data_IF_359940858007
#
_entry.id   IF_359940858007
#
_cell.length_a   1.000
_cell.length_b   1.000
_cell.length_c   1.000
_cell.angle_alpha   90.00
_cell.angle_beta   90.00
_cell.angle_gamma   90.00
#
_symmetry.space_group_name_H-M   'P 1'
#
loop_
_entity.id
_entity.type
_entity.pdbx_description
1 polymer ?
#
# COMPACT_ATOMS: atom_id res chain seq x y z
N UNK A 1 6.94 31.22 -0.13
CA UNK A 1 7.14 30.36 0.43
C UNK A 1 6.33 29.27 0.53
N UNK A 2 6.11 27.92 -0.22
CA UNK A 2 5.03 27.25 -0.82
C UNK A 2 5.33 26.53 0.28
N UNK A 3 4.23 26.41 1.31
CA UNK A 3 4.26 25.59 2.78
C UNK A 3 2.96 24.51 2.09
N UNK A 4 3.32 23.64 2.19
CA UNK A 4 2.47 22.25 2.36
C UNK A 4 2.39 20.97 0.77
N UNK A 5 3.82 20.48 0.88
CA UNK A 5 3.85 18.90 0.23
C UNK A 5 3.60 18.42 1.91
N UNK A 6 2.11 17.89 1.84
CA UNK A 6 1.63 16.90 3.04
C UNK A 6 3.08 15.77 2.48
N UNK A 7 3.90 15.24 4.00
CA UNK A 7 4.54 14.14 3.78
C UNK A 7 3.69 12.82 3.26
N UNK A 8 3.72 12.31 2.19
CA UNK A 8 3.37 11.29 2.14
C UNK A 8 3.69 10.00 2.30
N UNK A 9 3.44 9.30 2.99
CA UNK A 9 3.57 8.23 4.02
C UNK A 9 3.38 6.89 3.46
N UNK A 10 3.91 6.15 2.44
CA UNK A 10 3.60 4.98 1.97
C UNK A 10 2.68 3.84 3.03
N UNK A 11 3.26 4.60 4.10
CA UNK A 11 2.56 3.57 5.11
C UNK A 11 1.43 3.50 5.54
N UNK A 12 0.75 5.27 5.64
CA UNK A 12 -0.28 5.49 6.06
C UNK A 12 -1.45 5.34 4.74
N UNK A 13 -0.63 5.16 3.55
CA UNK A 13 -1.73 4.36 2.43
C UNK A 13 -2.26 3.06 2.58
N UNK A 14 -1.05 2.08 3.13
CA UNK A 14 -1.21 0.67 3.09
C UNK A 14 -1.77 0.48 4.71
N UNK A 15 -1.81 1.03 5.45
CA UNK A 15 -2.70 1.36 6.51
C UNK A 15 -4.17 1.08 6.50
N UNK A 16 -4.20 2.65 5.55
CA UNK A 16 -5.77 3.11 5.39
C UNK A 16 -6.28 2.02 4.83
N UNK A 17 -5.29 1.43 3.57
CA UNK A 17 -6.30 0.31 2.86
C UNK A 17 -6.81 -0.98 3.78
N UNK A 18 -5.88 -1.28 4.91
CA UNK A 18 -6.17 -2.57 6.15
C UNK A 18 -7.68 -1.63 6.81
N UNK A 19 -7.49 -0.63 7.42
CA UNK A 19 -8.82 -0.09 7.49
C UNK A 19 -10.44 -0.40 6.82
N UNK A 20 -9.66 0.07 5.25
CA UNK A 20 -10.93 -0.04 4.36
C UNK A 20 -11.57 -0.88 4.48
N UNK A 21 -10.66 -2.02 3.84
CA UNK A 21 -11.00 -3.26 3.61
C UNK A 21 -12.15 -4.00 5.10
N UNK A 22 -11.40 -3.76 6.56
CA UNK A 22 -12.00 -4.05 7.57
C UNK A 22 -13.83 -3.43 7.78
N UNK A 23 -13.68 -1.89 7.33
CA UNK A 23 -14.91 -1.38 7.64
C UNK A 23 -15.57 -1.87 6.87
N UNK A 24 -15.52 -2.04 5.46
CA UNK A 24 -16.27 -2.62 3.90
C UNK A 24 -17.10 -3.83 4.46
N UNK A 25 -15.92 -5.02 4.95
CA UNK A 25 -16.41 -6.24 5.20
C UNK A 25 -17.40 -6.38 6.46
N UNK A 26 -17.23 -5.75 7.02
CA UNK A 26 -17.94 -5.41 8.51
C UNK A 26 -19.41 -4.87 8.28
N UNK A 27 -19.49 -3.43 7.92
CA UNK A 27 -20.85 -2.81 6.83
C UNK A 27 -21.21 -4.15 6.30
N UNK A 28 -20.71 -4.92 4.82
CA UNK A 28 -21.07 -5.88 4.61
C UNK A 28 -21.74 -7.08 5.51
N UNK A 29 -21.37 -7.20 6.36
CA UNK A 29 -21.94 -8.11 7.54
C UNK A 29 -22.89 -7.70 8.51
N UNK A 30 -23.20 -6.57 8.77
CA UNK A 30 -24.07 -5.97 9.31
C UNK A 30 -25.18 -4.87 8.81
N UNK A 31 -25.90 -5.41 7.81
CA UNK A 31 -26.19 -4.71 6.79
C UNK A 31 -27.76 -3.87 7.80
N UNK A 32 -28.15 -2.82 7.47
CA UNK A 32 -28.80 -1.66 8.03
C UNK A 32 -30.10 -2.57 9.00
N UNK A 33 -30.51 -2.93 9.81
CA UNK A 33 -32.00 -3.55 10.53
C UNK A 33 -33.21 -2.91 10.77
N UNK A 34 -33.19 -2.67 9.23
CA UNK A 34 -34.90 -2.23 9.01
C UNK A 34 -35.11 -2.73 7.35
N UNK A 35 -35.92 -3.63 6.93
CA UNK A 35 -36.82 -3.36 5.55
C UNK A 35 -37.46 -2.58 5.53
N UNK A 36 -37.25 -1.22 4.98
CA UNK A 36 -38.18 -0.08 5.00
C UNK A 36 -39.40 -1.12 3.79
N UNK A 37 -40.58 -1.41 4.12
CA UNK A 37 -41.34 -2.18 3.31
C UNK A 37 -41.85 -0.94 2.27
N UNK A 38 -41.71 -1.27 0.76
CA UNK A 38 -42.51 -0.56 -0.12
C UNK A 38 -43.77 -1.27 -0.45
N UNK A 39 -44.18 0.05 0.53
CA UNK A 39 -45.50 0.41 0.53
C UNK A 39 -46.62 1.03 -0.84
N UNK A 40 -46.56 0.56 -2.01
CA UNK A 40 -46.86 1.88 -3.39
C UNK A 40 -48.78 1.98 -2.44
N UNK A 41 -48.77 2.96 -2.64
CA UNK A 41 -50.07 3.59 -2.75
C UNK A 41 -49.93 5.22 -2.94
N UNK A 42 -50.94 5.76 -4.21
CA UNK A 42 -51.21 6.69 -4.59
C UNK A 42 -52.52 7.46 -3.91
N UNK A 43 -52.11 9.05 -3.76
CA UNK A 43 -53.29 9.93 -4.05
C UNK A 43 -53.28 10.80 -3.21
N UNK A 44 -52.88 11.76 -3.29
CA UNK A 44 -53.72 13.21 -2.92
C UNK A 44 -54.01 14.17 -1.81
N UNK A 45 -53.42 14.70 -1.13
CA UNK A 45 -53.24 16.19 -1.02
C UNK A 45 -54.03 17.02 -0.07
N UNK A 46 -53.74 18.67 1.10
CA UNK A 46 -53.21 18.63 1.16
C UNK A 46 -53.35 19.52 3.02
N UNK A 47 -52.46 19.47 4.18
CA UNK A 47 -52.56 20.17 5.23
C UNK A 47 -51.60 20.77 6.31
N UNK A 48 -51.46 21.92 6.38
CA UNK A 48 -50.58 22.38 7.53
C UNK A 48 -50.37 22.29 8.93
N UNK A 49 -49.24 22.04 8.97
CA UNK A 49 -48.55 22.31 10.13
C UNK A 49 -46.97 22.05 10.05
N UNK A 50 -46.46 23.36 10.47
CA UNK A 50 -44.77 23.80 10.75
C UNK A 50 -44.35 22.76 11.68
N UNK A 51 -43.10 22.12 11.53
CA UNK A 51 -42.62 21.52 12.33
C UNK A 51 -40.44 21.48 11.97
N UNK A 52 -39.99 21.79 12.48
CA UNK A 52 -38.73 22.20 12.28
C UNK A 52 -37.76 21.32 11.46
N UNK A 53 -36.93 21.36 10.39
CA UNK A 53 -36.06 20.24 9.83
C UNK A 53 -35.43 19.34 10.83
N UNK A 54 -35.61 18.25 10.48
CA UNK A 54 -35.61 17.16 10.72
C UNK A 54 -33.94 16.78 9.93
N UNK A 55 -32.89 17.10 10.89
CA UNK A 55 -31.50 16.08 9.85
C UNK A 55 -31.75 14.93 9.94
N UNK A 56 -32.29 14.33 8.81
CA UNK A 56 -32.09 13.09 8.65
C UNK A 56 -31.38 12.33 8.29
N UNK A 57 -30.14 11.63 8.72
CA UNK A 57 -28.95 10.75 8.06
C UNK A 57 -28.89 9.98 7.27
N UNK A 58 -29.06 10.52 6.01
CA UNK A 58 -29.34 9.66 4.84
C UNK A 58 -27.72 8.50 4.83
N UNK A 59 -29.01 7.37 5.00
CA UNK A 59 -27.57 6.11 5.06
C UNK A 59 -27.25 5.95 3.77
N UNK A 60 -25.67 6.38 3.87
CA UNK A 60 -24.45 5.07 3.12
C UNK A 60 -24.57 6.49 1.47
N UNK A 61 -24.39 7.33 1.52
CA UNK A 61 -22.68 7.88 0.89
C UNK A 61 -21.95 7.47 0.39
N UNK A 62 -21.23 6.94 -0.60
CA UNK A 62 -19.82 6.51 -0.47
C UNK A 62 -18.84 7.40 -0.84
N UNK A 63 -19.31 9.09 -0.30
CA UNK A 63 -18.47 10.01 0.14
C UNK A 63 -18.26 9.92 1.12
N UNK A 64 -19.11 9.69 2.39
CA UNK A 64 -19.14 9.82 3.87
C UNK A 64 -18.50 8.32 4.37
N UNK A 65 -18.38 7.73 3.50
CA UNK A 65 -17.60 6.45 3.65
C UNK A 65 -16.09 6.31 3.52
N UNK A 66 -16.32 7.04 2.36
CA UNK A 66 -14.50 7.55 2.83
C UNK A 66 -14.15 8.50 3.53
N UNK A 67 -14.88 9.46 3.57
CA UNK A 67 -14.25 10.59 4.81
C UNK A 67 -14.48 9.72 5.94
N UNK A 68 -15.37 8.93 6.59
CA UNK A 68 -14.95 7.88 7.92
C UNK A 68 -13.92 6.83 7.78
N UNK A 69 -13.22 6.08 6.51
CA UNK A 69 -12.58 5.77 6.24
C UNK A 69 -11.14 6.76 6.90
N UNK A 70 -11.31 7.76 6.37
CA UNK A 70 -9.86 8.54 6.40
C UNK A 70 -10.00 9.37 7.33
N UNK A 71 -10.76 9.64 8.74
CA UNK A 71 -10.85 9.65 9.90
C UNK A 71 -10.23 8.57 10.35
N UNK A 72 -10.42 7.83 10.48
CA UNK A 72 -10.40 6.65 11.60
C UNK A 72 -8.72 6.38 11.21
N UNK A 73 -8.28 6.55 9.66
CA UNK A 73 -7.55 5.30 9.48
C UNK A 73 -5.89 6.79 10.14
N UNK A 74 -6.11 7.76 9.60
CA UNK A 74 -5.93 9.39 10.41
C UNK A 74 -5.43 9.42 11.72
N UNK A 75 -6.61 9.15 12.27
CA UNK A 75 -6.64 9.96 13.85
C UNK A 75 -5.62 8.15 14.24
N UNK A 76 -6.11 7.19 14.07
CA UNK A 76 -5.36 5.86 14.67
C UNK A 76 -4.03 5.97 14.12
N UNK A 77 -3.68 5.95 12.85
CA UNK A 77 -2.01 5.96 12.66
C UNK A 77 -0.96 7.48 13.21
N UNK A 78 -1.99 8.51 12.73
CA UNK A 78 -0.90 9.77 13.76
C UNK A 78 -0.58 9.20 14.78
N UNK A 79 -1.75 8.34 16.11
CA UNK A 79 -1.31 8.47 17.34
C UNK A 79 -0.23 6.84 17.44
N UNK A 80 -0.05 6.52 16.71
CA UNK A 80 0.70 5.38 17.01
C UNK A 80 2.60 5.72 16.94
N UNK A 81 3.14 5.17 17.73
CA UNK A 81 4.21 5.45 18.03
C UNK A 81 5.15 5.47 16.64
N UNK A 82 6.25 6.29 16.66
CA UNK A 82 6.89 6.55 15.52
C UNK A 82 7.94 5.11 14.62
N UNK A 83 8.00 4.24 15.70
CA UNK A 83 8.42 3.20 15.16
C UNK A 83 7.50 2.63 14.58
N UNK A 84 6.57 2.58 14.63
CA UNK A 84 5.39 1.87 13.49
C UNK A 84 4.86 2.48 12.66
N UNK A 85 4.66 4.03 12.54
CA UNK A 85 4.42 4.73 11.34
C UNK A 85 5.67 4.58 10.53
N UNK A 86 6.46 4.40 10.97
CA UNK A 86 8.16 4.09 9.75
C UNK A 86 8.43 3.14 9.72
N UNK A 87 7.93 2.01 10.01
CA UNK A 87 8.36 0.79 9.85
C UNK A 87 8.11 0.34 8.29
N UNK A 88 10.34 -0.25 8.14
CA UNK A 88 9.68 -1.09 6.93
C UNK A 88 10.31 -2.22 7.05
N UNK A 89 10.74 -3.05 5.74
CA UNK A 89 11.45 -3.98 6.01
C UNK A 89 13.09 -3.71 6.55
N UNK A 90 13.70 -2.44 5.50
CA UNK A 90 14.87 -1.92 6.65
C UNK A 90 15.28 -2.16 7.79
N UNK A 91 14.21 -0.94 8.52
CA UNK A 91 14.39 -0.69 9.90
C UNK A 91 14.21 -1.87 11.17
N UNK A 92 13.56 -2.91 10.27
CA UNK A 92 13.33 -4.26 10.96
C UNK A 92 14.98 -5.07 10.85
N UNK A 93 15.23 -5.38 9.90
CA UNK A 93 16.91 -5.93 9.47
C UNK A 93 17.68 -5.18 10.07
N UNK A 94 18.10 -3.79 10.48
CA UNK A 94 18.67 -3.03 11.24
C UNK A 94 18.73 -2.80 12.66
N UNK A 95 17.56 -3.57 13.41
CA UNK A 95 17.12 -3.76 14.57
C UNK A 95 16.32 -4.60 15.02
N UNK A 96 17.17 -5.85 15.53
CA UNK A 96 16.42 -7.72 16.04
C UNK A 96 15.40 -6.84 16.94
N UNK A 97 15.52 -5.66 17.85
CA UNK A 97 14.34 -5.91 18.52
C UNK A 97 13.62 -5.10 18.27
N UNK A 98 12.95 -4.38 16.89
CA UNK A 98 12.04 -4.41 16.59
C UNK A 98 10.74 -5.78 15.65
N UNK A 99 12.01 -6.41 15.14
CA UNK A 99 11.34 -8.21 14.81
C UNK A 99 10.57 -8.88 15.51
N UNK A 100 11.37 -8.79 17.01
CA UNK A 100 10.58 -9.46 17.91
C UNK A 100 9.48 -8.46 18.59
N UNK A 101 9.24 -7.34 18.77
CA UNK A 101 8.41 -6.93 19.03
C UNK A 101 6.80 -7.19 18.69
N UNK A 102 7.36 -7.16 16.81
CA UNK A 102 6.16 -6.73 16.08
C UNK A 102 5.93 -8.02 15.33
N UNK A 103 6.21 -9.04 16.28
CA UNK A 103 5.96 -10.49 15.27
C UNK A 103 4.72 -11.05 15.01
N UNK A 104 4.50 -11.60 14.40
CA UNK A 104 3.28 -12.85 13.56
C UNK A 104 3.31 -13.83 14.16
N UNK A 105 1.84 -14.14 15.46
CA UNK A 105 0.97 -13.55 15.96
C UNK A 105 1.58 -11.99 16.69
N UNK A 106 0.76 -10.74 16.58
CA UNK A 106 0.63 -9.76 17.50
C UNK A 106 0.70 -10.22 18.71
N UNK A 107 1.51 -10.05 19.78
CA UNK A 107 1.31 -10.51 20.60
C UNK A 107 0.41 -9.33 21.38
N UNK A 108 -0.36 -9.85 22.02
CA UNK A 108 -1.41 -8.80 23.11
C UNK A 108 -0.78 -8.04 23.97
N UNK A 109 -0.05 -8.00 24.63
CA UNK A 109 0.29 -6.57 25.26
C UNK A 109 1.00 -5.27 24.52
N UNK A 110 1.61 -5.77 23.43
CA UNK A 110 1.88 -5.12 22.03
C UNK A 110 0.82 -4.81 21.34
N UNK A 111 -0.14 -5.44 21.27
CA UNK A 111 -1.48 -4.52 20.86
C UNK A 111 -2.63 -4.07 21.80
N UNK A 112 -2.62 -4.32 22.96
CA UNK A 112 -2.69 -3.13 24.36
C UNK A 112 -2.20 -1.86 24.54
N UNK A 113 -0.42 -1.94 24.10
CA UNK A 113 0.07 -0.63 24.30
C UNK A 113 -0.08 0.23 22.90
N UNK A 114 -0.23 -0.25 21.33
CA UNK A 114 -0.49 0.30 20.55
C UNK A 114 -1.77 0.66 20.50
N UNK A 115 -3.25 0.18 21.03
CA UNK A 115 -4.51 0.60 21.02
C UNK A 115 -4.83 1.75 21.73
N UNK A 116 -3.87 1.68 23.16
CA UNK A 116 -3.89 2.79 24.24
C UNK A 116 -3.72 3.80 23.81
N UNK A 117 -2.85 4.20 22.79
CA UNK A 117 -2.39 5.93 22.41
C UNK A 117 -3.35 6.22 21.29
N UNK A 118 -4.32 5.25 20.56
CA UNK A 118 -5.62 5.82 20.21
C UNK A 118 -6.09 6.76 20.67
N UNK A 119 -6.47 7.83 20.68
CA UNK A 119 -8.28 8.93 20.97
C UNK A 119 -9.57 8.14 21.00
N UNK A 120 -9.98 7.89 22.24
CA UNK A 120 -11.30 7.07 22.99
C UNK A 120 -12.18 7.92 21.76
N UNK A 121 -12.37 9.10 20.77
CA UNK A 121 -12.96 8.85 19.95
C UNK A 121 -13.49 7.83 18.75
N UNK A 122 -12.03 7.78 18.77
CA UNK A 122 -12.15 6.69 17.53
C UNK A 122 -12.89 5.67 17.54
N UNK A 123 -13.00 4.94 19.08
CA UNK A 123 -13.43 3.65 19.38
C UNK A 123 -14.97 3.92 19.70
N UNK A 124 -15.38 5.46 20.20
CA UNK A 124 -16.75 6.03 20.52
C UNK A 124 -17.42 6.00 18.89
N UNK A 125 -16.55 6.88 17.84
CA UNK A 125 -17.30 6.50 16.55
C UNK A 125 -17.43 5.32 16.00
N UNK A 126 -16.24 4.23 16.27
CA UNK A 126 -16.70 2.88 15.49
C UNK A 126 -17.53 2.04 16.19
N UNK A 127 -18.50 2.87 17.63
CA UNK A 127 -19.44 1.89 18.11
C UNK A 127 -20.74 2.85 18.23
N UNK A 128 -20.85 4.49 17.82
CA UNK A 128 -21.93 4.63 17.43
C UNK A 128 -22.18 4.27 16.13
N UNK A 129 -20.98 3.98 14.75
CA UNK A 129 -21.77 3.42 13.43
C UNK A 129 -21.91 1.84 13.33
N UNK A 130 -21.95 1.70 14.69
CA UNK A 130 -22.28 0.03 15.09
C UNK A 130 -20.94 -1.15 14.44
N UNK A 131 -20.02 -0.82 14.24
CA UNK A 131 -18.74 -1.13 13.49
C UNK A 131 -18.56 -2.22 14.91
N UNK A 132 -18.67 -1.85 15.93
CA UNK A 132 -18.45 -2.32 17.16
C UNK A 132 -19.23 -2.15 18.11
N UNK A 133 -18.96 -3.75 19.04
CA UNK A 133 -20.51 -3.47 19.89
C UNK A 133 -20.08 -2.52 21.15
N UNK A 134 -19.03 -2.24 21.64
CA UNK A 134 -18.27 -1.79 22.62
C UNK A 134 -17.11 -1.15 22.52
N UNK A 135 -17.06 0.54 22.97
CA UNK A 135 -15.40 0.77 23.00
C UNK A 135 -14.54 -0.07 23.67
N UNK A 136 -14.70 -1.04 24.18
CA UNK A 136 -13.56 -1.79 25.09
C UNK A 136 -13.69 -3.47 24.02
N UNK A 137 -14.27 -3.34 22.87
CA UNK A 137 -13.74 -4.02 21.87
C UNK A 137 -12.93 -3.73 20.82
N UNK A 138 -12.37 -2.37 20.49
CA UNK A 138 -11.59 -1.72 19.84
C UNK A 138 -10.22 -2.60 20.04
N UNK A 139 -9.08 -3.13 20.86
CA UNK A 139 -8.11 -3.88 20.24
C UNK A 139 -9.03 -4.94 19.77
N UNK A 140 -9.58 -5.82 19.54
CA UNK A 140 -9.71 -6.80 19.20
C UNK A 140 -10.67 -6.51 17.52
N UNK A 141 -10.98 -5.27 17.54
CA UNK A 141 -11.34 -4.33 15.83
C UNK A 141 -9.88 -4.10 15.31
N UNK A 142 -8.46 -3.81 15.77
CA UNK A 142 -7.58 -3.04 14.97
C UNK A 142 -6.80 -4.04 15.18
N UNK A 143 -6.83 -5.32 15.78
CA UNK A 143 -5.92 -6.52 15.88
C UNK A 143 -5.72 -7.13 14.18
N UNK A 144 -6.45 -8.01 13.72
CA UNK A 144 -6.48 -8.03 11.95
C UNK A 144 -5.89 -6.65 11.07
N UNK A 145 -5.88 -5.70 11.50
CA UNK A 145 -5.33 -4.80 10.87
C UNK A 145 -3.74 -3.79 10.70
N UNK A 146 -3.89 -3.91 12.37
CA UNK A 146 -2.27 -3.78 12.67
C UNK A 146 -1.57 -4.81 12.19
N UNK A 147 -2.28 -6.44 12.60
CA UNK A 147 -0.86 -7.58 12.47
C UNK A 147 -0.77 -7.48 10.16
N UNK A 148 -1.93 -7.08 9.73
CA UNK A 148 -2.29 -7.04 8.03
C UNK A 148 -1.01 -5.97 7.94
N UNK A 149 -1.01 -4.65 8.28
CA UNK A 149 -0.07 -3.40 8.39
C UNK A 149 1.50 -3.67 8.33
N UNK A 150 1.42 -3.98 9.75
CA UNK A 150 2.80 -4.60 10.39
C UNK A 150 3.47 -5.74 9.47
N UNK A 151 2.87 -6.86 9.12
CA UNK A 151 3.24 -7.82 8.34
C UNK A 151 3.66 -7.22 6.71
N UNK A 152 2.77 -6.44 6.19
CA UNK A 152 2.97 -5.68 5.25
C UNK A 152 4.01 -4.97 4.73
N UNK A 153 4.32 -3.83 6.16
CA UNK A 153 5.30 -2.89 6.03
C UNK A 153 7.07 -3.84 6.02
N UNK A 154 6.65 -4.48 6.92
CA UNK A 154 8.42 -5.59 7.41
C UNK A 154 7.93 -6.55 6.09
N UNK A 155 7.78 -7.12 5.15
CA UNK A 155 7.35 -7.97 3.75
C UNK A 155 8.71 -7.28 3.19
N UNK A 156 9.50 -8.71 3.05
CA UNK A 156 10.66 -8.23 2.39
C UNK A 156 10.44 -7.90 0.71
N UNK A 157 11.16 -7.79 -0.05
CA UNK A 157 10.77 -7.54 -1.69
C UNK A 157 10.20 -8.93 -2.50
N UNK A 158 8.87 -8.73 -2.94
CA UNK A 158 8.27 -10.12 -3.19
C UNK A 158 8.74 -11.18 -3.77
N UNK A 159 8.45 -12.72 -3.63
CA UNK A 159 9.67 -14.13 -4.30
C UNK A 159 9.26 -13.22 -5.31
N UNK A 160 10.13 -13.82 -6.45
CA UNK A 160 10.86 -13.03 -7.56
C UNK A 160 10.14 -13.53 -8.79
N UNK A 161 9.06 -14.71 -8.37
CA UNK A 161 8.30 -15.38 -9.40
C UNK A 161 7.09 -14.82 -9.36
N UNK A 162 6.34 -14.23 -8.21
CA UNK A 162 4.76 -13.53 -8.32
C UNK A 162 5.25 -11.55 -8.60
N UNK A 163 6.30 -11.23 -9.04
CA UNK A 163 6.96 -9.98 -9.34
C UNK A 163 6.64 -9.81 -10.72
N UNK A 164 6.11 -11.25 -11.63
CA UNK A 164 6.28 -11.04 -13.13
C UNK A 164 5.84 -9.89 -13.62
N UNK A 165 5.99 -8.88 -14.41
CA UNK A 165 5.48 -7.55 -15.31
C UNK A 165 4.92 -8.37 -16.27
N UNK A 166 3.73 -8.05 -16.65
CA UNK A 166 3.14 -8.19 -17.59
C UNK A 166 3.33 -7.87 -19.37
N UNK A 167 4.36 -7.35 -19.10
CA UNK A 167 4.88 -6.00 -20.09
C UNK A 167 6.91 -5.92 -19.83
N UNK A 168 7.64 -6.41 -20.71
CA UNK A 168 8.85 -5.21 -20.78
C UNK A 168 9.05 -3.80 -19.72
N UNK A 169 9.25 -3.89 -18.84
CA UNK A 169 9.70 -2.53 -18.13
C UNK A 169 10.27 -1.14 -18.69
N UNK A 170 11.25 -1.89 -19.67
CA UNK A 170 11.97 -0.55 -20.94
C UNK A 170 10.75 -0.42 -22.06
N UNK A 171 10.64 -0.81 -22.64
CA UNK A 171 9.74 -0.75 -23.72
C UNK A 171 8.71 -1.06 -23.90
N UNK A 172 7.73 -1.49 -23.02
CA UNK A 172 5.82 -1.91 -22.56
C UNK A 172 5.39 -2.97 -23.23
N UNK A 173 6.29 -3.21 -24.40
CA UNK A 173 5.95 -5.06 -25.23
C UNK A 173 5.50 -6.03 -24.03
N UNK A 174 3.91 -6.72 -24.47
CA UNK A 174 3.33 -7.43 -23.26
C UNK A 174 3.32 -8.26 -24.07
N UNK A 175 3.07 -8.91 -25.68
CA UNK A 175 2.98 -10.03 -26.50
C UNK A 175 4.30 -10.51 -26.62
N UNK A 176 5.23 -10.76 -25.69
CA UNK A 176 6.89 -11.01 -26.07
C UNK A 176 7.32 -11.56 -24.81
N UNK A 177 8.02 -12.95 -24.62
CA UNK A 177 8.78 -13.16 -23.39
C UNK A 177 9.44 -12.41 -22.58
N UNK A 178 9.14 -11.88 -21.61
CA UNK A 178 10.20 -11.52 -20.64
C UNK A 178 11.33 -12.39 -19.57
N UNK A 179 12.40 -12.02 -19.63
CA UNK A 179 13.23 -12.61 -19.07
C UNK A 179 13.63 -11.78 -17.67
N UNK A 180 14.44 -12.30 -16.65
CA UNK A 180 15.03 -11.90 -15.18
C UNK A 180 16.14 -11.25 -15.50
N UNK A 181 16.30 -10.31 -15.20
CA UNK A 181 17.53 -9.27 -14.60
C UNK A 181 17.93 -8.69 -13.85
N UNK A 182 18.56 -8.89 -13.11
CA UNK A 182 19.35 -8.63 -12.32
C UNK A 182 19.95 -6.96 -12.14
N UNK A 183 18.96 -6.00 -11.50
CA UNK A 183 19.27 -4.27 -11.74
C UNK A 183 20.91 -4.32 -11.03
N UNK A 184 21.31 -4.78 -9.64
CA UNK A 184 22.21 -4.57 -9.87
C UNK A 184 23.43 -5.50 -9.87
N UNK A 185 24.08 -6.03 -10.83
CA UNK A 185 24.95 -7.17 -11.21
C UNK A 185 25.67 -8.51 -10.32
N UNK A 186 24.93 -9.82 -9.98
CA UNK A 186 25.28 -10.41 -9.01
C UNK A 186 26.89 -10.28 -8.80
N UNK A 187 27.60 -10.11 -9.66
CA UNK A 187 28.96 -10.21 -10.34
C UNK A 187 29.87 -9.35 -9.23
N UNK A 188 29.07 -7.86 -8.56
CA UNK A 188 29.68 -6.56 -8.10
C UNK A 188 28.79 -6.97 -6.86
N UNK A 189 28.46 -7.71 -6.00
CA UNK A 189 27.72 -7.53 -4.93
C UNK A 189 28.52 -6.97 -3.81
N UNK A 190 29.51 -8.12 -3.44
CA UNK A 190 30.37 -7.85 -2.64
C UNK A 190 30.97 -6.49 -2.82
N UNK A 191 31.02 -6.35 -4.01
CA UNK A 191 32.07 -4.71 -3.90
C UNK A 191 30.88 -3.82 -3.69
N UNK A 192 29.85 -4.08 -3.74
CA UNK A 192 28.77 -2.83 -3.49
C UNK A 192 28.48 -2.75 -2.02
N UNK A 193 28.83 -3.58 -1.29
CA UNK A 193 28.58 -3.95 -0.19
C UNK A 193 29.98 -3.27 0.83
N UNK A 194 31.00 -3.90 -0.02
CA UNK A 194 32.57 -3.04 0.27
C UNK A 194 32.30 -1.46 0.36
N UNK A 195 32.32 -1.09 -0.45
CA UNK A 195 31.60 0.37 -1.33
C UNK A 195 30.86 1.50 -0.20
N UNK A 196 29.89 0.71 -0.10
CA UNK A 196 28.82 0.98 0.68
C UNK A 196 27.43 1.69 -0.28
N UNK A 197 27.96 1.13 -1.68
CA UNK A 197 27.04 1.80 -2.40
C UNK A 197 25.54 1.79 -2.24
N UNK A 198 25.15 0.59 -1.95
CA UNK A 198 23.72 -0.23 -1.86
C UNK A 198 23.64 -0.85 -0.04
N UNK A 199 22.47 -0.80 -0.20
CA UNK A 199 22.28 -1.90 1.57
C UNK A 199 22.07 -3.40 0.91
N UNK A 200 22.22 -4.33 1.95
CA UNK A 200 22.18 -5.64 1.51
C UNK A 200 20.66 -6.47 0.77
N UNK A 201 19.28 -5.72 1.05
CA UNK A 201 18.56 -5.55 0.60
C UNK A 201 18.20 -5.73 -1.08
N UNK A 202 19.25 -4.55 -1.48
CA UNK A 202 19.10 -3.90 -2.64
C UNK A 202 19.50 -4.80 -3.62
N UNK A 203 20.72 -5.91 -3.30
CA UNK A 203 21.11 -6.19 -4.16
C UNK A 203 20.39 -7.53 -5.03
N UNK A 204 19.31 -7.76 -4.60
CA UNK A 204 18.06 -8.70 -5.30
C UNK A 204 17.04 -8.11 -6.00
N UNK A 205 17.08 -6.63 -6.20
CA UNK A 205 16.44 -6.36 -7.24
C UNK A 205 16.76 -6.48 -8.73
N UNK A 206 14.93 -6.15 -9.06
CA UNK A 206 15.42 -6.88 -10.69
C UNK A 206 14.43 -6.11 -11.18
N UNK A 207 14.43 -6.44 -12.87
CA UNK A 207 13.47 -6.56 -13.82
C UNK A 207 13.01 -6.88 -14.50
N UNK A 208 11.64 -7.18 -15.22
CA UNK A 208 11.70 -7.89 -16.08
C UNK A 208 11.63 -7.19 -17.84
N UNK A 209 12.45 -7.83 -18.25
CA UNK A 209 13.14 -7.51 -19.25
C UNK A 209 12.67 -8.37 -20.80
N UNK A 210 12.41 -7.90 -21.74
CA UNK A 210 12.61 -9.01 -23.12
C UNK A 210 14.29 -8.84 -23.63
N UNK A 211 13.99 -10.08 -24.13
CA UNK A 211 15.49 -10.23 -24.92
C UNK A 211 16.30 -8.96 -25.60
N UNK A 212 15.92 -8.65 -25.87
CA UNK A 212 16.53 -7.10 -26.57
C UNK A 212 16.45 -6.09 -25.68
N UNK A 213 15.58 -5.63 -24.96
CA UNK A 213 16.09 -4.91 -23.62
C UNK A 213 17.42 -5.68 -22.64
N UNK A 214 16.97 -6.80 -22.34
CA UNK A 214 18.04 -7.39 -21.30
C UNK A 214 19.26 -7.08 -21.95
N UNK A 215 19.62 -7.28 -23.46
CA UNK A 215 20.94 -7.24 -23.87
C UNK A 215 21.24 -6.05 -24.41
N UNK A 216 20.45 -4.72 -24.15
CA UNK A 216 20.57 -3.89 -23.90
C UNK A 216 21.10 -2.98 -22.81
N UNK A 217 20.61 -3.25 -22.30
CA UNK A 217 20.96 -2.79 -20.39
C UNK A 217 23.09 -3.30 -20.33
N UNK A 218 22.73 -4.64 -20.05
CA UNK A 218 24.68 -4.94 -20.41
C UNK A 218 25.70 -4.50 -21.22
N UNK A 219 25.00 -3.55 -22.54
CA UNK A 219 25.90 -3.01 -23.36
C UNK A 219 26.29 -1.67 -23.40
N UNK A 220 24.65 -1.13 -22.69
CA UNK A 220 24.84 0.41 -21.98
C UNK A 220 25.44 1.21 -21.06
N UNK A 221 26.43 0.14 -20.48
CA UNK A 221 26.84 0.74 -18.99
C UNK A 221 27.73 -0.73 -18.82
N UNK A 222 28.81 -0.46 -17.83
CA UNK A 222 29.37 -1.46 -17.31
C UNK A 222 28.75 -2.18 -16.05
N UNK A 223 28.99 -3.43 -15.77
CA UNK A 223 28.63 -3.76 -14.35
C UNK A 223 28.39 -2.51 -12.91
N UNK A 224 29.66 -2.43 -13.28
CA UNK A 224 29.85 -1.35 -11.79
C UNK A 224 29.35 -0.05 -11.69
N UNK A 225 29.07 0.32 -13.44
CA UNK A 225 28.51 1.46 -13.74
C UNK A 225 27.14 1.24 -13.25
N UNK A 226 26.23 0.20 -14.06
CA UNK A 226 25.08 -0.30 -13.59
C UNK A 226 24.42 -0.07 -12.07
N UNK A 227 25.21 -0.73 -11.11
CA UNK A 227 25.10 -0.82 -10.11
C UNK A 227 25.28 0.05 -9.19
N UNK A 228 26.25 1.16 -9.28
CA UNK A 228 26.30 2.58 -9.37
C UNK A 228 25.28 3.49 -9.66
N UNK A 229 25.03 3.74 -10.89
CA UNK A 229 24.59 4.84 -11.00
C UNK A 229 22.99 4.54 -11.93
N UNK A 230 22.78 2.92 -12.30
CA UNK A 230 21.67 2.28 -13.21
C UNK A 230 20.97 1.25 -12.58
N UNK A 231 20.59 1.49 -10.55
CA UNK A 231 20.67 0.33 -9.61
C UNK A 231 19.06 0.26 -9.99
N UNK A 232 18.30 0.93 -10.30
CA UNK A 232 16.90 0.93 -10.71
C UNK A 232 15.93 1.25 -12.31
N UNK A 233 14.93 0.88 -12.24
CA UNK A 233 14.05 0.43 -13.89
C UNK A 233 14.23 2.08 -14.07
N UNK A 234 13.20 2.99 -13.05
CA UNK A 234 13.51 3.74 -13.41
C UNK A 234 14.54 5.15 -13.13
N UNK A 235 15.79 4.98 -13.02
CA UNK A 235 17.01 5.18 -13.43
C UNK A 235 17.05 5.05 -14.62
N UNK A 236 16.94 3.30 -15.11
CA UNK A 236 17.61 2.93 -16.29
C UNK A 236 16.64 3.88 -17.57
N UNK A 237 15.29 4.21 -17.43
CA UNK A 237 14.10 4.78 -18.61
C UNK A 237 14.79 6.39 -18.64
N UNK A 238 15.46 6.76 -17.22
CA UNK A 238 15.84 8.25 -17.37
C UNK A 238 16.70 8.61 -18.35
N UNK A 239 17.78 7.61 -18.83
CA UNK A 239 19.02 7.82 -19.44
C UNK A 239 18.50 7.93 -21.22
N UNK A 240 19.01 9.03 -21.80
CA UNK A 240 18.47 9.25 -23.32
C UNK A 240 18.62 8.41 -24.47
N UNK A 241 19.76 7.64 -24.43
CA UNK A 241 19.66 6.57 -25.23
C UNK A 241 19.10 5.09 -25.15
N UNK A 242 18.48 4.83 -23.80
CA UNK A 242 17.55 4.28 -23.44
C UNK A 242 16.17 4.59 -24.15
N UNK A 243 15.89 5.69 -24.11
CA UNK A 243 14.54 6.60 -24.70
C UNK A 243 14.52 6.13 -25.98
N UNK A 244 15.17 6.17 -26.74
CA UNK A 244 15.47 6.49 -27.74
C UNK A 244 15.65 4.80 -28.14
N UNK A 245 16.44 4.06 -27.72
CA UNK A 245 15.57 2.43 -28.21
C UNK A 245 14.68 1.86 -27.47
N UNK A 246 14.26 2.43 -26.56
CA UNK A 246 12.70 1.98 -26.23
C UNK A 246 11.47 2.18 -27.11
N UNK A 247 11.75 3.69 -27.93
CA UNK A 247 10.39 3.71 -28.47
C UNK A 247 11.14 3.32 -30.04
N UNK A 248 12.04 2.92 -30.50
CA UNK A 248 12.29 2.12 -31.40
C UNK A 248 12.34 0.88 -31.03
N UNK A 249 12.66 0.12 -30.57
CA UNK A 249 12.14 -1.92 -30.15
C UNK A 249 10.90 -1.76 -29.79
N UNK A 250 9.72 -0.55 -29.35
CA UNK A 250 8.34 -1.05 -29.04
C UNK A 250 7.67 -1.43 -30.63
N UNK A 251 8.51 -0.92 -31.57
CA UNK A 251 7.69 -1.09 -32.86
C UNK A 251 8.02 -1.97 -33.19
N UNK A 252 8.91 -3.09 -32.86
CA UNK A 252 9.60 -4.00 -33.89
C UNK A 252 8.90 -5.01 -33.57
N UNK A 253 8.25 -6.27 -35.02
CA UNK A 253 7.66 -7.19 -34.63
C UNK A 253 9.02 -8.13 -34.90
N UNK A 254 9.68 -8.60 -34.02
CA UNK A 254 10.66 -9.78 -34.76
C UNK A 254 9.85 -11.09 -35.36
N UNK A 255 9.95 -11.55 -36.04
CA UNK A 255 9.34 -12.75 -36.99
C UNK A 255 10.28 -14.10 -35.86
N UNK A 256 9.68 -15.02 -35.14
CA UNK A 256 10.07 -15.99 -34.53
C UNK A 256 10.87 -16.87 -35.74
N UNK A 257 12.01 -17.50 -35.75
CA UNK A 257 12.55 -18.13 -36.88
C UNK A 257 12.66 -19.31 -36.07
#
# INVERSE_FOLDING_TARGET
MDSNAAVHNPNYETFREYVSQALIHRDARNPPKTPLRRKKKVSAQPSDSETPPSIEPEANDPEELAEFIDYIAGETFNSLPEEVQSLSYATVQSNSGLADKYVDPLPRSTLDSLTATVPLSVSESLSVYGLIPDPSDFPTFLNPILTGYIAAAQAGPPNWSSTRASACEICERDWIPLTYHHLIPREVHAKVLKRKWHEEWMLNSVAWLCRACHSFVHKMASNEELAKEWYTVERIVQREDVQDWAKWVARIRWKAK
#
